data_IF_711829647896
#
_entry.id   IF_711829647896
#
_cell.length_a   1.000
_cell.length_b   1.000
_cell.length_c   1.000
_cell.angle_alpha   90.00
_cell.angle_beta   90.00
_cell.angle_gamma   90.00
#
_symmetry.space_group_name_H-M   'P 1'
#
loop_
_entity.id
_entity.type
_entity.pdbx_description
1 polymer ?
#
# COMPACT_ATOMS: atom_id res chain seq x y z
N UNK A 1 8.47 -29.15 -37.95
CA UNK A 1 7.00 -29.12 -37.82
C UNK A 1 6.38 -29.67 -36.27
N UNK A 2 5.50 -29.54 -36.11
CA UNK A 2 4.64 -30.06 -34.75
C UNK A 2 5.22 -29.93 -33.69
N UNK A 3 5.37 -29.07 -32.93
CA UNK A 3 4.42 -29.27 -31.73
C UNK A 3 3.50 -27.51 -31.52
N UNK A 4 2.50 -28.04 -32.24
CA UNK A 4 1.31 -27.48 -32.10
C UNK A 4 -0.32 -27.67 -31.51
N UNK A 5 0.34 -28.30 -30.44
CA UNK A 5 -0.95 -29.16 -29.44
C UNK A 5 -0.81 -28.68 -28.05
N UNK A 6 -1.00 -27.81 -27.93
CA UNK A 6 -1.41 -27.13 -26.27
C UNK A 6 -2.13 -26.11 -26.17
N UNK A 7 -3.41 -26.50 -27.29
CA UNK A 7 -4.40 -25.47 -26.95
C UNK A 7 -5.85 -26.81 -26.71
N UNK A 8 -6.23 -25.88 -25.47
CA UNK A 8 -7.32 -26.25 -24.89
C UNK A 8 -7.36 -27.27 -23.90
N UNK A 9 -6.94 -27.00 -22.82
CA UNK A 9 -7.09 -27.25 -21.47
C UNK A 9 -8.02 -26.69 -20.83
N UNK A 10 -9.37 -27.12 -20.42
CA UNK A 10 -10.72 -25.83 -20.28
C UNK A 10 -10.53 -25.61 -18.94
N UNK A 11 -9.38 -25.57 -18.09
CA UNK A 11 -9.19 -25.14 -16.95
C UNK A 11 -7.74 -23.88 -16.77
N UNK A 12 -7.28 -23.69 -18.42
CA UNK A 12 -7.27 -22.35 -18.62
C UNK A 12 -7.04 -21.84 -19.57
N UNK A 13 -8.85 -22.07 -20.17
CA UNK A 13 -9.35 -20.62 -21.02
C UNK A 13 -9.98 -19.84 -19.60
N UNK A 14 -10.51 -20.52 -18.52
CA UNK A 14 -10.87 -19.78 -17.52
C UNK A 14 -10.05 -18.90 -16.47
N UNK A 15 -8.71 -19.32 -16.79
CA UNK A 15 -7.76 -18.09 -16.58
C UNK A 15 -7.57 -17.13 -17.41
N UNK A 16 -7.75 -17.43 -18.63
CA UNK A 16 -6.94 -16.46 -19.53
C UNK A 16 -8.62 -15.08 -19.26
N UNK A 17 -9.84 -15.89 -19.33
CA UNK A 17 -10.85 -15.17 -19.08
C UNK A 17 -10.97 -14.15 -17.52
N UNK A 18 -10.00 -14.68 -16.71
CA UNK A 18 -9.66 -14.11 -15.19
C UNK A 18 -8.94 -12.69 -15.62
N UNK A 19 -7.87 -13.50 -16.63
CA UNK A 19 -7.03 -12.28 -16.57
C UNK A 19 -7.32 -11.13 -17.75
N UNK A 20 -8.20 -11.36 -18.69
CA UNK A 20 -9.02 -10.33 -19.97
C UNK A 20 -9.53 -9.81 -18.87
N UNK A 21 -10.22 -10.29 -16.90
CA UNK A 21 -11.07 -9.40 -16.59
C UNK A 21 -10.19 -8.92 -15.72
N UNK A 22 -8.75 -8.84 -15.31
CA UNK A 22 -7.73 -7.83 -15.17
C UNK A 22 -7.48 -6.57 -16.19
N UNK A 23 -7.78 -6.44 -17.17
CA UNK A 23 -7.26 -5.29 -18.20
C UNK A 23 -8.46 -5.21 -18.94
N UNK A 24 -9.75 -4.45 -18.33
CA UNK A 24 -10.68 -4.15 -19.28
C UNK A 24 -10.40 -2.59 -18.17
N UNK A 25 -9.94 -1.82 -18.94
CA UNK A 25 -10.28 0.16 -18.84
C UNK A 25 -11.55 0.38 -19.33
N UNK A 26 -12.52 0.60 -18.05
CA UNK A 26 -13.51 1.18 -18.07
C UNK A 26 -13.61 2.17 -16.75
N UNK A 27 -14.05 3.90 -17.06
CA UNK A 27 -13.92 4.64 -16.18
C UNK A 27 -11.80 5.33 -15.86
N UNK A 28 -11.85 5.90 -16.93
CA UNK A 28 -11.39 7.38 -17.81
C UNK A 28 -12.15 8.03 -17.72
N UNK A 29 -13.47 8.01 -17.04
CA UNK A 29 -14.01 9.98 -16.95
C UNK A 29 -14.46 10.38 -15.32
N UNK A 30 -14.48 11.98 -15.38
CA UNK A 30 -14.73 12.34 -14.41
C UNK A 30 -16.10 11.74 -13.90
N UNK A 31 -15.92 12.18 -12.22
CA UNK A 31 -17.02 12.69 -11.41
C UNK A 31 -17.94 11.48 -10.69
N UNK A 32 -17.56 10.81 -9.64
CA UNK A 32 -18.87 10.83 -8.86
C UNK A 32 -18.73 9.73 -7.75
N UNK A 33 -18.89 10.74 -6.84
CA UNK A 33 -19.89 10.40 -5.25
C UNK A 33 -18.62 9.74 -4.47
N UNK A 34 -18.19 9.93 -3.44
CA UNK A 34 -18.74 10.38 -2.09
C UNK A 34 -19.69 8.42 -1.46
N UNK A 35 -18.97 7.48 -1.71
CA UNK A 35 -19.35 6.29 -0.68
C UNK A 35 -19.12 6.57 0.09
N UNK A 36 -18.62 6.50 1.72
CA UNK A 36 -17.92 5.72 2.93
C UNK A 36 -18.42 4.30 2.84
N UNK A 37 -17.77 3.15 2.74
CA UNK A 37 -18.11 2.24 2.22
C UNK A 37 -17.72 1.11 1.16
N UNK A 38 -16.87 1.32 0.82
CA UNK A 38 -16.02 1.18 -0.42
C UNK A 38 -15.69 -0.60 -0.19
N UNK A 39 -16.04 -1.21 0.13
CA UNK A 39 -15.75 -2.87 -1.04
C UNK A 39 -14.68 -3.26 -0.76
N UNK A 40 -14.27 -3.60 0.75
CA UNK A 40 -13.03 -4.16 1.08
C UNK A 40 -13.00 -5.33 1.77
N UNK A 41 -13.93 -6.37 1.17
CA UNK A 41 -14.31 -7.42 1.19
C UNK A 41 -15.33 -7.67 -0.10
N UNK A 42 -14.49 -8.04 -1.41
CA UNK A 42 -15.00 -8.86 -1.98
C UNK A 42 -14.45 -10.23 -1.94
N UNK A 43 -14.90 -11.11 -2.91
CA UNK A 43 -14.42 -12.17 -3.10
C UNK A 43 -13.01 -12.58 -3.88
N UNK A 44 -12.81 -11.35 -4.53
CA UNK A 44 -11.80 -11.14 -5.70
C UNK A 44 -10.42 -10.58 -4.43
N UNK A 45 -10.76 -10.02 -3.86
CA UNK A 45 -9.57 -9.17 -2.63
C UNK A 45 -9.17 -10.35 -2.02
N UNK A 46 -10.18 -11.21 -1.46
CA UNK A 46 -10.40 -12.19 -0.74
C UNK A 46 -9.24 -13.29 -1.59
N UNK A 47 -9.61 -13.96 -2.79
CA UNK A 47 -8.54 -14.76 -3.83
C UNK A 47 -6.95 -13.91 -3.75
N UNK A 48 -7.18 -12.85 -4.26
CA UNK A 48 -6.00 -12.37 -4.47
C UNK A 48 -4.52 -12.53 -3.00
N UNK A 49 -5.60 -12.36 -1.61
CA UNK A 49 -5.00 -12.31 -0.50
C UNK A 49 -4.48 -13.96 -0.24
N UNK A 50 -5.25 -15.00 -0.71
CA UNK A 50 -5.02 -16.01 -0.31
C UNK A 50 -3.97 -16.87 -1.60
N UNK A 51 -4.07 -16.09 -2.75
CA UNK A 51 -3.12 -16.47 -3.84
C UNK A 51 -1.78 -15.89 -3.14
N UNK A 52 -1.85 -14.80 -2.75
CA UNK A 52 -0.78 -13.70 -2.47
C UNK A 52 0.48 -14.83 -1.35
N UNK A 53 -0.68 -15.38 -0.07
CA UNK A 53 -0.38 -15.65 0.74
C UNK A 53 0.47 -17.28 0.29
N UNK A 54 -0.31 -18.22 -0.37
CA UNK A 54 -0.14 -19.22 -1.27
C UNK A 54 1.03 -19.32 -1.71
N UNK A 55 1.29 -18.27 -2.51
CA UNK A 55 2.57 -17.93 -3.36
C UNK A 55 3.42 -16.87 -2.87
N UNK A 56 3.55 -16.98 -1.33
CA UNK A 56 4.52 -16.19 -0.71
C UNK A 56 4.61 -14.80 -1.20
N UNK A 57 3.95 -14.26 -1.72
CA UNK A 57 4.05 -13.07 -1.76
C UNK A 57 3.71 -11.87 -0.71
N UNK A 58 4.31 -10.95 -0.40
CA UNK A 58 3.88 -9.70 0.28
C UNK A 58 4.25 -8.67 -0.43
N UNK A 59 3.36 -7.65 0.10
CA UNK A 59 3.10 -6.04 -0.37
C UNK A 59 3.90 -5.34 1.03
N UNK A 60 4.40 -4.48 -0.40
CA UNK A 60 4.96 -3.22 0.59
C UNK A 60 3.95 -2.20 0.01
N UNK A 61 4.24 -0.72 0.47
CA UNK A 61 3.33 0.90 0.02
C UNK A 61 3.97 1.63 0.66
N UNK A 62 4.13 2.73 -0.21
CA UNK A 62 4.89 3.58 -0.06
C UNK A 62 3.86 4.83 -0.35
N UNK A 63 3.62 6.00 0.60
CA UNK A 63 2.58 6.77 0.74
C UNK A 63 3.25 8.49 0.65
N UNK A 64 2.65 9.30 -0.14
CA UNK A 64 3.73 10.85 0.01
C UNK A 64 2.34 11.54 -0.68
N UNK A 65 2.44 12.69 0.43
CA UNK A 65 1.63 14.23 -0.37
C UNK A 65 2.33 14.45 -2.17
N UNK A 66 1.21 14.56 -2.99
CA UNK A 66 1.51 15.11 -4.41
C UNK A 66 1.77 16.19 -4.11
N UNK A 67 1.32 17.02 -3.49
CA UNK A 67 2.36 18.70 -3.33
C UNK A 67 3.32 18.81 -2.13
N UNK A 68 3.96 19.65 -2.70
CA UNK A 68 4.60 20.19 -3.79
C UNK A 68 5.27 19.22 -5.20
N UNK A 69 4.78 19.43 -6.40
CA UNK A 69 4.96 18.45 -7.53
C UNK A 69 6.42 18.00 -7.84
N UNK A 70 7.25 18.99 -7.51
CA UNK A 70 8.63 18.71 -7.16
C UNK A 70 9.03 17.63 -6.70
N UNK A 71 9.03 17.79 -5.41
CA UNK A 71 8.60 16.66 -4.77
C UNK A 71 8.13 15.58 -4.71
N UNK A 72 7.08 15.32 -4.71
CA UNK A 72 6.17 14.37 -5.34
C UNK A 72 6.74 12.81 -6.87
N UNK A 73 7.27 14.22 -7.59
CA UNK A 73 8.41 13.57 -8.63
C UNK A 73 9.77 12.76 -8.06
N UNK A 74 10.26 13.63 -7.32
CA UNK A 74 11.72 12.84 -6.62
C UNK A 74 11.01 11.80 -5.61
N UNK A 75 9.97 11.55 -4.89
CA UNK A 75 9.22 10.53 -4.24
C UNK A 75 9.37 9.51 -5.23
N UNK A 76 8.74 9.33 -6.54
CA UNK A 76 8.28 8.44 -7.45
C UNK A 76 9.23 8.25 -8.02
N UNK A 77 9.97 9.08 -8.79
CA UNK A 77 11.69 8.69 -8.70
C UNK A 77 12.40 7.66 -8.32
N UNK A 78 12.39 7.52 -6.85
CA UNK A 78 13.06 7.23 -5.58
C UNK A 78 12.21 5.51 -5.77
N UNK A 79 10.82 5.59 -5.51
CA UNK A 79 9.96 4.59 -6.10
C UNK A 79 10.02 3.73 -6.97
N UNK A 80 10.22 4.07 -8.42
CA UNK A 80 10.33 3.24 -9.44
C UNK A 80 11.84 3.12 -9.48
N UNK A 81 12.55 3.61 -9.05
CA UNK A 81 14.19 3.29 -9.28
C UNK A 81 13.96 1.45 -8.33
N UNK A 82 13.30 1.59 -7.70
CA UNK A 82 13.33 -0.08 -6.76
C UNK A 82 12.15 -0.96 -8.00
N UNK A 83 11.68 -0.62 -8.65
CA UNK A 83 10.32 -1.14 -9.68
C UNK A 83 10.52 -2.74 -9.57
N UNK A 84 11.79 -3.29 -9.97
CA UNK A 84 12.39 -4.55 -9.70
C UNK A 84 12.14 -5.54 -8.49
N UNK A 85 11.82 -4.81 -7.32
CA UNK A 85 11.13 -5.90 -6.50
C UNK A 85 9.76 -6.39 -6.59
N UNK A 86 9.61 -5.22 -7.70
CA UNK A 86 7.47 -5.81 -8.15
C UNK A 86 7.51 -6.67 -9.37
N UNK A 87 7.67 -8.19 -8.77
CA UNK A 87 7.79 -9.14 -9.28
C UNK A 87 6.61 -9.56 -9.96
N UNK A 88 5.27 -9.15 -9.24
CA UNK A 88 4.06 -9.57 -9.33
C UNK A 88 3.24 -8.45 -10.15
N UNK A 89 3.15 -7.09 -9.42
CA UNK A 89 2.38 -6.03 -9.34
C UNK A 89 2.71 -4.81 -9.23
N UNK A 90 2.58 -3.74 -10.02
CA UNK A 90 2.58 -2.32 -8.93
C UNK A 90 1.36 -1.84 -9.19
N UNK A 91 0.64 -1.09 -7.92
CA UNK A 91 -0.34 -0.59 -8.12
C UNK A 91 -0.38 0.97 -7.86
N UNK A 92 -0.72 1.74 -8.33
CA UNK A 92 -0.47 3.18 -8.29
C UNK A 92 -2.26 3.66 -7.89
N UNK A 93 -2.08 4.37 -6.99
CA UNK A 93 -3.00 5.41 -6.88
C UNK A 93 -3.23 6.38 -5.88
N UNK A 94 -4.23 7.42 -6.46
CA UNK A 94 -4.43 8.64 -5.68
C UNK A 94 -5.43 8.77 -4.44
N UNK A 95 -5.39 9.00 -3.30
CA UNK A 95 -6.38 9.15 -2.73
C UNK A 95 -6.31 10.52 -1.61
N UNK A 96 -7.49 11.37 -1.43
CA UNK A 96 -7.65 12.76 -0.61
C UNK A 96 -7.36 11.68 1.09
N UNK A 97 -7.19 13.14 1.37
CA UNK A 97 -6.72 13.22 3.07
C UNK A 97 -8.00 12.80 3.86
N UNK A 98 -7.43 11.78 4.78
CA UNK A 98 -8.25 11.72 5.64
C UNK A 98 -8.22 12.21 7.34
N UNK A 99 -9.24 12.52 8.23
CA UNK A 99 -8.85 13.12 9.41
C UNK A 99 -9.05 12.03 10.73
N UNK A 100 -8.76 10.58 10.57
CA UNK A 100 -8.31 9.75 11.17
C UNK A 100 -6.86 10.09 12.21
N UNK A 101 -6.77 10.30 13.21
CA UNK A 101 -5.31 10.68 13.73
C UNK A 101 -4.24 9.77 13.67
N UNK A 102 -4.29 8.47 12.85
CA UNK A 102 -3.60 7.71 12.96
C UNK A 102 -3.63 7.09 11.08
N UNK A 103 -4.55 7.75 10.49
CA UNK A 103 -4.32 7.52 8.98
C UNK A 103 -3.05 7.66 8.50
N UNK A 104 -2.46 7.20 7.40
CA UNK A 104 -1.43 6.87 7.22
C UNK A 104 -1.39 8.62 5.67
N UNK A 105 -2.62 8.98 5.20
CA UNK A 105 -3.20 9.83 4.59
C UNK A 105 -3.67 10.66 5.51
N UNK A 106 -3.19 11.09 7.01
CA UNK A 106 -3.70 12.42 7.82
C UNK A 106 -3.63 13.37 6.84
N UNK A 107 -4.30 14.24 7.01
CA UNK A 107 -3.79 15.97 6.29
C UNK A 107 -3.73 16.90 8.00
N UNK A 108 -2.92 17.50 7.79
CA UNK A 108 -2.49 18.36 8.90
C UNK A 108 -3.14 19.73 8.37
N UNK A 109 -3.90 19.98 9.37
CA UNK A 109 -4.18 21.76 9.19
C UNK A 109 -5.52 21.61 8.58
N UNK A 110 -6.19 20.68 8.44
CA UNK A 110 -7.86 20.70 7.62
C UNK A 110 -8.07 21.16 6.66
N UNK A 111 -7.45 21.06 5.46
CA UNK A 111 -7.34 21.38 4.01
C UNK A 111 -6.98 19.87 3.45
N UNK A 112 -7.57 19.29 2.51
CA UNK A 112 -7.90 18.29 2.08
C UNK A 112 -6.11 18.23 1.26
N UNK A 113 -5.05 17.54 1.93
CA UNK A 113 -4.31 16.75 0.94
C UNK A 113 -4.46 15.88 -0.16
N UNK A 114 -3.95 15.63 -1.69
CA UNK A 114 -3.75 14.33 -2.15
C UNK A 114 -2.38 13.88 -1.93
N UNK A 115 -2.56 12.76 -1.93
CA UNK A 115 -1.40 11.34 -1.66
C UNK A 115 -1.33 10.67 -2.36
N UNK A 116 -0.47 10.19 -3.01
CA UNK A 116 -0.41 8.89 -4.23
C UNK A 116 -0.15 7.63 -3.03
N UNK A 117 -0.22 7.04 -3.63
CA UNK A 117 0.07 5.72 -2.95
C UNK A 117 0.44 4.18 -3.95
N UNK A 118 1.72 4.42 -3.81
CA UNK A 118 2.52 2.89 -4.79
C UNK A 118 2.83 1.82 -4.12
N UNK A 119 2.00 0.74 -4.36
CA UNK A 119 2.28 -0.61 -3.84
C UNK A 119 3.00 -1.60 -4.41
N UNK A 120 3.94 -2.17 -3.89
CA UNK A 120 4.60 -3.14 -4.81
C UNK A 120 3.94 -4.62 -4.52
N UNK A 121 3.93 -5.98 -5.30
CA UNK A 121 3.51 -6.88 -4.98
C UNK A 121 4.70 -7.92 -5.13
N UNK A 122 5.75 -8.56 -4.70
CA UNK A 122 6.70 -9.31 -4.88
C UNK A 122 7.16 -10.53 -3.95
N UNK A 123 7.87 -11.78 -4.18
CA UNK A 123 8.42 -12.75 -3.46
C UNK A 123 8.99 -12.24 -1.51
N UNK A 124 8.33 -11.97 -0.60
CA UNK A 124 8.76 -11.53 0.28
C UNK A 124 10.02 -12.02 0.76
N UNK A 125 10.61 -13.09 0.30
CA UNK A 125 12.28 -13.22 -0.09
C UNK A 125 13.04 -12.19 -0.49
N UNK A 126 12.75 -11.49 -1.60
CA UNK A 126 13.53 -10.88 -1.99
C UNK A 126 12.89 -9.42 -1.56
N UNK A 127 11.87 -9.10 -1.07
CA UNK A 127 11.79 -8.00 -0.35
C UNK A 127 12.98 -7.55 0.93
N UNK A 128 13.10 -8.79 1.28
CA UNK A 128 14.09 -8.99 2.69
C UNK A 128 15.56 -9.35 2.40
N UNK A 129 15.69 -9.16 1.20
CA UNK A 129 17.35 -8.24 1.04
C UNK A 129 17.60 -7.34 1.15
N UNK A 130 18.55 -7.19 1.13
CA UNK A 130 19.05 -5.70 1.65
C UNK A 130 19.33 -4.75 0.93
N UNK A 131 18.88 -5.57 -1.08
CA UNK A 131 18.73 -4.39 -2.04
C UNK A 131 17.29 -4.31 -1.84
N UNK A 132 16.74 -5.36 -1.48
CA UNK A 132 14.83 -4.71 -1.36
C UNK A 132 14.19 -3.62 -0.47
N UNK A 133 13.56 -4.25 0.54
CA UNK A 133 12.88 -3.22 0.94
C UNK A 133 13.63 -2.17 2.20
N UNK A 134 14.34 -2.29 2.49
CA UNK A 134 15.98 -1.64 3.15
C UNK A 134 16.17 -0.57 2.27
N UNK A 135 16.61 -1.15 1.18
CA UNK A 135 17.36 -0.35 -0.04
C UNK A 135 16.27 0.98 -0.25
N UNK A 136 14.82 0.82 -0.47
CA UNK A 136 13.90 1.45 -0.66
C UNK A 136 13.57 2.69 0.05
N UNK A 137 13.38 1.74 1.70
CA UNK A 137 13.52 3.02 2.87
C UNK A 137 14.62 3.88 3.16
N UNK A 138 15.30 3.27 2.89
CA UNK A 138 16.57 4.56 2.80
C UNK A 138 16.96 5.29 1.83
N UNK A 139 16.45 5.18 0.48
CA UNK A 139 16.12 5.76 -0.51
C UNK A 139 15.12 6.99 -0.34
N UNK A 140 13.99 6.31 0.28
CA UNK A 140 12.72 7.14 0.33
C UNK A 140 13.35 8.29 2.04
N UNK A 141 14.09 7.80 2.88
CA UNK A 141 14.39 8.79 4.08
C UNK A 141 15.53 9.50 3.48
N UNK A 142 16.19 9.70 2.05
CA UNK A 142 17.06 10.31 1.82
C UNK A 142 16.30 11.30 0.75
N UNK A 143 15.57 11.21 0.08
CA UNK A 143 15.37 12.16 -1.18
C UNK A 143 13.76 12.20 -0.75
N UNK A 144 12.85 12.19 -0.71
CA UNK A 144 11.50 11.75 -0.21
C UNK A 144 10.79 12.47 1.15
N UNK A 145 11.39 13.28 2.06
CA UNK A 145 10.65 13.79 2.87
C UNK A 145 9.50 13.73 3.39
N UNK A 146 9.04 13.27 4.36
CA UNK A 146 7.41 13.10 4.51
C UNK A 146 6.63 12.11 4.19
N UNK A 147 7.11 11.12 3.63
CA UNK A 147 6.84 9.77 2.97
C UNK A 147 5.86 9.02 4.22
N UNK A 148 5.37 8.32 3.86
CA UNK A 148 4.42 7.09 4.72
C UNK A 148 4.16 6.18 4.87
N UNK A 149 4.65 4.60 6.01
CA UNK A 149 3.99 3.66 5.19
C UNK A 149 2.78 3.20 5.48
N UNK A 150 2.21 2.11 4.99
CA UNK A 150 0.63 1.63 5.30
C UNK A 150 0.90 0.64 6.61
N UNK A 151 -0.11 0.90 7.55
CA UNK A 151 -0.05 0.29 8.95
C UNK A 151 -0.33 -1.17 9.18
N UNK A 152 -0.59 -1.53 7.86
CA UNK A 152 -1.22 -3.44 7.36
C UNK A 152 -0.30 -3.89 6.85
N UNK A 153 0.39 -3.45 6.23
CA UNK A 153 1.35 -3.88 4.95
C UNK A 153 2.71 -4.28 5.00
N UNK A 154 3.78 -4.44 5.02
CA UNK A 154 5.48 -4.82 5.23
C UNK A 154 5.61 -3.47 5.43
N UNK A 155 6.76 -3.33 6.52
CA UNK A 155 7.54 -2.16 6.58
C UNK A 155 7.71 -2.20 8.03
N UNK A 156 8.39 -3.30 8.90
CA UNK A 156 8.54 -3.28 10.14
C UNK A 156 10.14 -3.26 10.39
N UNK A 157 11.26 -2.33 10.01
CA UNK A 157 12.70 -1.95 10.42
C UNK A 157 13.01 -0.81 10.66
N UNK A 158 13.13 -1.04 11.96
CA UNK A 158 13.84 0.92 12.58
C UNK A 158 13.81 2.13 12.27
N UNK A 159 13.02 2.73 11.51
CA UNK A 159 12.70 3.76 11.42
C UNK A 159 11.59 4.14 11.39
N UNK A 160 10.92 4.65 12.92
CA UNK A 160 9.55 4.74 13.17
C UNK A 160 8.88 5.98 12.68
N UNK A 161 9.08 6.26 11.19
CA UNK A 161 7.80 6.83 10.43
C UNK A 161 6.81 7.67 11.65
N UNK A 162 6.64 8.85 11.77
CA UNK A 162 5.18 9.69 12.37
C UNK A 162 4.48 10.24 11.35
N UNK A 163 3.50 9.87 11.41
CA UNK A 163 2.66 10.77 10.86
C UNK A 163 1.17 10.70 11.62
N UNK A 164 0.10 11.41 11.47
CA UNK A 164 -0.67 11.78 12.31
C UNK A 164 -0.93 12.44 13.26
N UNK A 165 -1.80 12.09 14.40
CA UNK A 165 -2.16 12.83 15.74
C UNK A 165 -2.04 11.88 16.84
N UNK A 166 -1.05 11.49 17.60
CA UNK A 166 -0.81 10.26 17.94
C UNK A 166 -1.89 10.46 19.60
N UNK A 167 -1.06 11.84 20.01
CA UNK A 167 -1.45 12.33 21.38
C UNK A 167 -3.49 12.58 21.52
N UNK A 168 -3.95 12.79 20.50
CA UNK A 168 -5.35 12.52 20.00
C UNK A 168 -5.78 11.18 20.17
N UNK A 169 -5.38 10.26 19.46
CA UNK A 169 -5.38 8.99 19.24
C UNK A 169 -5.32 8.53 20.63
N UNK A 170 -4.46 8.36 21.23
CA UNK A 170 -4.52 7.79 22.87
C UNK A 170 -5.55 8.65 24.01
N UNK A 171 -4.89 9.62 23.47
CA UNK A 171 -6.34 10.28 24.36
C UNK A 171 -8.12 9.70 24.16
N UNK A 172 -8.53 9.30 22.62
CA UNK A 172 -9.63 8.57 22.61
C UNK A 172 -9.41 7.29 22.68
N UNK A 173 -8.40 6.45 22.64
CA UNK A 173 -8.31 5.00 23.31
C UNK A 173 -8.36 4.87 24.67
N UNK A 174 -7.75 5.88 25.41
CA UNK A 174 -7.66 6.05 27.25
C UNK A 174 -9.16 6.00 27.62
N UNK A 175 -10.21 6.90 26.94
CA UNK A 175 -11.55 6.30 27.14
C UNK A 175 -12.23 5.66 27.09
N UNK A 176 -12.16 4.25 26.48
CA UNK A 176 -12.79 3.53 25.53
C UNK A 176 -11.56 2.26 26.23
N UNK A 177 -10.54 2.47 26.52
CA UNK A 177 -9.73 1.36 26.79
C UNK A 177 -8.75 1.82 27.73
N UNK A 178 -8.85 2.26 28.82
CA UNK A 178 -8.06 2.93 29.90
C UNK A 178 -7.43 1.92 30.65
N UNK A 179 -7.38 0.35 30.63
CA UNK A 179 -6.69 -0.77 30.88
C UNK A 179 -5.49 -0.77 30.20
N UNK A 180 -5.51 -0.22 28.85
CA UNK A 180 -4.76 -0.73 27.62
C UNK A 180 -4.88 -2.18 27.28
N UNK A 181 -6.20 -2.65 27.63
CA UNK A 181 -6.27 -4.43 26.98
C UNK A 181 -5.84 -4.58 25.63
N UNK A 182 -6.42 -3.56 25.01
CA UNK A 182 -6.24 -4.14 23.19
C UNK A 182 -4.52 -2.99 22.95
N UNK A 183 -3.92 -2.80 23.59
CA UNK A 183 -2.30 -2.07 23.65
C UNK A 183 -1.86 -3.32 22.72
N UNK A 184 -0.82 -3.24 21.64
CA UNK A 184 -0.52 -4.46 20.76
C UNK A 184 0.85 -4.40 21.89
N UNK A 185 1.47 -5.35 21.41
CA UNK A 185 3.13 -5.47 22.05
C UNK A 185 3.90 -4.85 21.22
N UNK A 186 3.55 -4.52 20.20
CA UNK A 186 4.99 -4.11 19.06
C UNK A 186 4.17 -2.60 18.84
N UNK A 187 3.56 -1.41 19.87
CA UNK A 187 3.53 -0.41 19.24
C UNK A 187 4.75 0.34 19.12
N UNK A 188 4.89 1.43 18.01
CA UNK A 188 5.74 2.12 18.34
C UNK A 188 5.81 2.78 19.28
N UNK A 189 7.40 3.19 19.37
CA UNK A 189 7.88 4.42 21.26
C UNK A 189 7.43 5.26 20.90
N UNK A 190 7.18 6.12 19.72
CA UNK A 190 6.57 6.94 19.10
C UNK A 190 5.11 7.70 19.36
N UNK A 191 4.24 6.96 19.65
CA UNK A 191 3.14 6.16 19.67
C UNK A 191 2.64 6.19 21.34
N UNK A 192 4.04 6.10 22.58
CA UNK A 192 3.45 6.59 23.70
C UNK A 192 3.36 7.88 24.50
#
# INVERSE_FOLDING_TARGET
MAIRELHSSPLLSGLRKALRWQHAPEEAQGDVSAKSGGNQYTWAAWADDVMSFALGLRRIEVIFPLDPEDQAGRCLDAVLAHQHMALWRIDVHSQQSEDFPLSSTFGAGGKPVQFLRVAFVGPGPLLDLPSGEASLTEHLRRDCPGWRRHWGKGLWGSTQERWGEPSQFLKVAARWDPSGKFKPKSQPSWLD
#
